data_IF_445153546581
#
_entry.id   IF_445153546581
#
_cell.length_a   1.000
_cell.length_b   1.000
_cell.length_c   1.000
_cell.angle_alpha   90.00
_cell.angle_beta   90.00
_cell.angle_gamma   90.00
#
_symmetry.space_group_name_H-M   'P 1'
#
loop_
_entity.id
_entity.type
_entity.pdbx_description
1 polymer ?
#
# COMPACT_ATOMS: atom_id res chain seq x y z
N UNK A 1 -1.99 41.29 -1.83
CA UNK A 1 -2.99 40.22 -1.51
C UNK A 1 -3.29 38.94 -1.61
N UNK A 2 -2.93 37.92 -1.29
CA UNK A 2 -3.06 36.53 -1.19
C UNK A 2 -4.77 36.32 -1.33
N UNK A 3 -4.71 36.14 -2.41
CA UNK A 3 -6.55 35.59 -2.57
C UNK A 3 -7.01 33.95 -1.84
N UNK A 4 -6.90 34.66 -0.66
CA UNK A 4 -7.56 32.88 0.15
C UNK A 4 -8.55 32.47 -0.53
N UNK A 5 -8.43 31.28 -1.71
CA UNK A 5 -9.41 30.22 -2.10
C UNK A 5 -10.18 29.86 -1.35
N UNK A 6 -11.49 30.41 -1.44
CA UNK A 6 -12.76 29.91 -0.38
C UNK A 6 -12.86 28.01 -0.49
N UNK A 7 -13.20 27.33 0.31
CA UNK A 7 -13.18 26.21 0.41
C UNK A 7 -14.59 25.79 -1.04
N UNK A 8 -14.73 24.99 -1.90
CA UNK A 8 -16.04 24.39 -2.34
C UNK A 8 -16.63 23.68 -0.98
N UNK A 9 -18.28 23.73 -1.38
CA UNK A 9 -19.08 22.82 0.01
C UNK A 9 -18.83 21.88 -0.41
N UNK A 10 -18.45 20.81 -0.94
CA UNK A 10 -17.62 19.60 -1.23
C UNK A 10 -16.85 19.76 -0.32
N UNK A 11 -15.42 20.63 -0.49
CA UNK A 11 -14.13 20.12 0.51
C UNK A 11 -14.49 20.76 1.65
N UNK A 12 -15.78 21.68 1.95
CA UNK A 12 -15.51 21.52 3.63
C UNK A 12 -16.55 20.33 4.10
N UNK A 13 -17.33 19.73 3.27
CA UNK A 13 -17.97 18.49 4.10
C UNK A 13 -16.76 17.28 4.14
N UNK A 14 -16.24 17.40 2.79
CA UNK A 14 -14.72 16.25 3.44
C UNK A 14 -14.20 16.45 4.46
N UNK A 15 -13.83 17.46 5.07
CA UNK A 15 -12.99 18.63 6.31
C UNK A 15 -14.05 18.06 7.62
N UNK A 16 -15.38 17.89 7.17
CA UNK A 16 -16.14 17.69 8.16
C UNK A 16 -16.32 16.42 8.24
N UNK A 17 -16.43 14.93 7.31
CA UNK A 17 -16.26 14.14 7.32
C UNK A 17 -14.97 13.16 8.11
N UNK A 18 -13.40 14.11 7.49
CA UNK A 18 -12.40 14.25 8.34
C UNK A 18 -12.42 14.37 10.16
N UNK A 19 -12.84 15.31 10.02
CA UNK A 19 -12.81 15.61 11.51
C UNK A 19 -13.48 15.04 12.42
N UNK A 20 -14.52 14.50 12.03
CA UNK A 20 -15.84 13.64 12.58
C UNK A 20 -15.06 11.80 12.79
N UNK A 21 -14.59 11.76 11.75
CA UNK A 21 -13.80 10.33 11.94
C UNK A 21 -12.24 10.53 12.55
N UNK A 22 -11.64 11.54 12.57
CA UNK A 22 -10.31 12.14 13.82
C UNK A 22 -11.35 12.20 15.06
N UNK A 23 -12.40 12.76 15.75
CA UNK A 23 -12.95 12.80 16.85
C UNK A 23 -13.53 11.58 17.45
N UNK A 24 -13.92 10.72 16.57
CA UNK A 24 -14.68 8.98 17.03
C UNK A 24 -13.26 8.42 17.43
N UNK A 25 -12.23 8.60 17.04
CA UNK A 25 -11.11 7.46 16.92
C UNK A 25 -9.85 7.99 17.32
N UNK A 26 -9.65 8.98 17.45
CA UNK A 26 -8.16 9.59 18.39
C UNK A 26 -7.80 9.14 19.61
N UNK A 27 -9.10 8.97 20.61
CA UNK A 27 -9.11 8.68 22.11
C UNK A 27 -8.45 6.94 22.12
N UNK A 28 -8.96 6.15 21.25
CA UNK A 28 -8.93 4.70 21.09
C UNK A 28 -7.28 4.91 20.36
N UNK A 29 -7.15 5.05 19.33
CA UNK A 29 -6.10 5.33 18.82
C UNK A 29 -4.55 6.28 18.96
N UNK A 30 -4.71 6.88 20.48
CA UNK A 30 -3.94 7.66 21.13
C UNK A 30 -3.24 8.65 19.83
N UNK A 31 -4.59 9.19 19.21
CA UNK A 31 -3.86 9.87 18.37
C UNK A 31 -3.63 11.53 18.65
N UNK A 32 -2.79 11.98 18.29
CA UNK A 32 -2.53 13.86 18.69
C UNK A 32 -2.68 14.03 17.49
N UNK A 33 -2.71 15.90 17.58
CA UNK A 33 -2.77 16.82 16.29
C UNK A 33 -1.03 16.71 15.97
N UNK A 34 -0.24 16.94 16.96
CA UNK A 34 1.23 16.53 16.87
C UNK A 34 1.76 15.18 16.24
N UNK A 35 1.31 14.19 16.61
CA UNK A 35 1.11 13.00 15.67
C UNK A 35 1.40 13.09 14.46
N UNK A 36 0.19 13.55 14.19
CA UNK A 36 -0.80 13.78 12.62
C UNK A 36 0.44 14.51 11.80
N UNK A 37 0.65 15.67 12.67
CA UNK A 37 2.08 16.85 12.03
C UNK A 37 3.01 16.14 11.40
N UNK A 38 3.72 15.18 12.68
CA UNK A 38 5.02 14.72 12.26
C UNK A 38 4.82 13.70 11.06
N UNK A 39 3.80 12.67 10.84
CA UNK A 39 3.46 12.03 10.14
C UNK A 39 3.81 13.07 8.74
N UNK A 40 3.00 13.68 8.64
CA UNK A 40 2.95 14.75 7.29
C UNK A 40 3.68 15.45 7.35
N UNK A 41 4.86 15.79 7.90
CA UNK A 41 5.55 16.92 7.97
C UNK A 41 5.64 18.37 7.46
N UNK A 42 4.72 18.73 8.50
CA UNK A 42 3.87 19.96 8.95
C UNK A 42 3.72 20.49 9.76
N UNK A 43 3.86 21.60 10.65
CA UNK A 43 3.10 21.79 11.55
C UNK A 43 2.20 22.02 12.19
N UNK A 44 1.32 21.53 13.36
CA UNK A 44 0.43 21.18 14.13
C UNK A 44 -0.74 21.95 14.01
N UNK A 45 -0.22 23.18 13.50
CA UNK A 45 -1.48 24.12 13.74
C UNK A 45 -2.29 23.81 11.98
N UNK A 46 -1.42 23.40 10.99
CA UNK A 46 -1.71 22.88 9.67
C UNK A 46 -2.56 21.68 9.68
N UNK A 47 -2.32 20.91 10.54
CA UNK A 47 -3.56 19.82 10.77
C UNK A 47 -4.69 20.44 11.24
N UNK A 48 -4.70 20.95 12.41
CA UNK A 48 -6.32 21.80 12.19
C UNK A 48 -6.56 22.63 11.45
N UNK A 49 -5.86 23.13 10.42
CA UNK A 49 -6.35 23.78 9.17
C UNK A 49 -7.25 22.88 8.47
N UNK A 50 -6.47 21.59 8.26
CA UNK A 50 -7.20 20.78 7.46
C UNK A 50 -8.68 20.57 8.49
N UNK A 51 -8.27 20.04 9.31
CA UNK A 51 -9.81 19.39 10.55
C UNK A 51 -10.43 20.84 10.32
N UNK A 52 -10.87 22.06 10.31
CA UNK A 52 -11.27 23.21 10.84
C UNK A 52 -12.19 23.41 9.10
N UNK A 53 -11.55 22.82 8.27
CA UNK A 53 -12.01 23.19 6.57
C UNK A 53 -11.19 24.49 5.77
N UNK A 54 -10.26 25.15 6.77
CA UNK A 54 -9.32 26.20 6.13
C UNK A 54 -8.56 26.05 5.10
N UNK A 55 -8.04 24.45 4.63
CA UNK A 55 -7.60 24.08 3.95
C UNK A 55 -8.05 23.02 3.19
N UNK A 56 -8.12 22.97 2.02
CA UNK A 56 -8.78 21.44 1.33
C UNK A 56 -8.29 20.66 1.50
N UNK A 57 -8.22 18.99 1.55
CA UNK A 57 -7.68 17.84 1.49
C UNK A 57 -7.06 17.79 0.65
N UNK A 58 -5.96 17.26 0.09
CA UNK A 58 -5.44 16.29 -1.18
C UNK A 58 -4.88 15.49 -0.71
N UNK A 59 -4.53 14.20 -2.08
CA UNK A 59 -4.35 12.95 -1.65
C UNK A 59 -3.29 12.42 -0.52
N UNK A 60 -1.91 13.18 -0.33
CA UNK A 60 -1.14 13.04 0.66
C UNK A 60 -1.82 12.81 2.05
N UNK A 61 -2.79 13.55 2.39
CA UNK A 61 -3.44 14.24 3.70
C UNK A 61 -4.86 12.70 3.80
N UNK A 62 -5.39 12.86 2.97
CA UNK A 62 -6.07 11.65 2.80
C UNK A 62 -6.02 10.65 3.03
N UNK A 63 -4.84 9.84 2.81
CA UNK A 63 -3.93 9.08 2.61
C UNK A 63 -3.16 8.92 3.71
N UNK A 64 -2.51 9.62 4.29
CA UNK A 64 -2.03 9.49 5.54
C UNK A 64 -3.36 9.38 7.02
N UNK A 65 -4.03 10.35 6.44
CA UNK A 65 -5.19 10.44 7.33
C UNK A 65 -6.10 8.99 7.90
N UNK A 66 -6.37 8.51 6.48
CA UNK A 66 -6.94 7.10 6.49
C UNK A 66 -6.07 5.62 6.78
N UNK A 67 -4.68 6.01 6.60
CA UNK A 67 -3.90 4.89 7.58
C UNK A 67 -3.99 5.22 8.96
N UNK A 68 -3.46 6.14 9.47
CA UNK A 68 -3.91 6.99 10.92
C UNK A 68 -5.28 6.18 11.55
N UNK A 69 -6.19 6.86 10.95
CA UNK A 69 -7.68 6.49 11.50
C UNK A 69 -8.12 5.04 11.19
N UNK A 70 -7.50 3.73 10.37
CA UNK A 70 -7.62 2.58 10.18
C UNK A 70 -9.11 2.55 9.48
N UNK A 71 -9.45 3.50 8.56
CA UNK A 71 -10.81 3.89 7.47
C UNK A 71 -10.22 3.73 6.08
N UNK A 72 -11.28 3.95 5.50
CA UNK A 72 -11.27 4.01 3.73
C UNK A 72 -11.15 5.44 3.31
N UNK A 73 -10.21 5.82 2.30
CA UNK A 73 -9.95 7.15 1.90
C UNK A 73 -11.26 7.54 1.35
N UNK A 74 -12.63 6.44 0.96
CA UNK A 74 -13.50 7.29 0.62
C UNK A 74 -15.02 7.52 1.77
N UNK A 75 -14.49 7.09 2.87
CA UNK A 75 -15.00 7.80 4.42
C UNK A 75 -14.95 8.93 4.64
N UNK A 76 -13.28 9.62 3.93
CA UNK A 76 -12.94 10.92 4.28
C UNK A 76 -13.30 11.84 3.15
N UNK A 77 -13.39 11.32 1.85
CA UNK A 77 -13.57 11.89 0.51
C UNK A 77 -13.62 11.05 -0.50
N UNK A 78 -14.61 10.89 -1.19
CA UNK A 78 -15.26 10.04 -2.01
C UNK A 78 -14.24 10.82 -3.45
N UNK A 79 -14.56 11.69 -3.87
CA UNK A 79 -13.72 12.38 -5.12
C UNK A 79 -12.41 11.96 -4.91
N UNK A 80 -11.38 12.47 -4.10
CA UNK A 80 -10.07 12.30 -3.75
C UNK A 80 -9.87 10.36 -4.11
N UNK A 81 -10.77 9.83 -3.27
CA UNK A 81 -10.69 8.18 -2.86
C UNK A 81 -10.77 7.76 -4.80
N UNK A 82 -11.49 8.39 -5.56
CA UNK A 82 -11.18 8.21 -7.30
C UNK A 82 -10.28 8.76 -7.58
N UNK A 83 -9.50 9.84 -7.38
CA UNK A 83 -8.43 9.98 -7.80
C UNK A 83 -7.56 9.24 -7.65
N UNK A 84 -7.30 9.12 -6.08
CA UNK A 84 -6.45 7.56 -5.89
C UNK A 84 -6.42 6.41 -6.38
N UNK A 85 -7.78 5.86 -6.70
CA UNK A 85 -7.99 5.06 -7.55
C UNK A 85 -7.45 5.08 -8.76
N UNK A 86 -7.37 5.92 -9.75
CA UNK A 86 -7.01 6.48 -10.90
C UNK A 86 -5.45 6.44 -11.37
N UNK A 87 -4.92 7.21 -10.59
CA UNK A 87 -3.61 7.01 -9.70
C UNK A 87 -3.05 5.74 -9.52
N UNK A 88 -3.67 4.85 -8.71
CA UNK A 88 -3.38 3.19 -8.88
C UNK A 88 -3.49 2.67 -10.19
N UNK A 89 -4.67 2.91 -11.17
CA UNK A 89 -4.61 2.26 -12.12
C UNK A 89 -3.85 2.85 -13.15
N UNK A 90 -2.88 3.84 -13.49
CA UNK A 90 -1.81 4.41 -14.29
C UNK A 90 -0.65 3.64 -14.00
N UNK A 91 -1.02 3.49 -12.49
CA UNK A 91 0.99 2.78 -12.12
C UNK A 91 0.80 1.06 -12.38
N UNK A 92 -0.23 1.06 -12.13
CA UNK A 92 -0.46 -1.08 -12.58
C UNK A 92 0.00 -0.67 -14.40
N UNK A 93 -0.64 0.71 -15.27
CA UNK A 93 -0.58 0.52 -16.15
C UNK A 93 0.89 0.72 -17.35
N UNK A 94 1.53 1.66 -16.58
CA UNK A 94 3.01 1.63 -16.44
C UNK A 94 4.28 0.70 -16.23
N UNK A 95 3.77 -0.30 -15.51
CA UNK A 95 4.65 -1.55 -15.26
C UNK A 95 4.80 -2.48 -15.70
N UNK A 96 5.55 -2.97 -16.46
CA UNK A 96 6.08 -4.24 -17.00
C UNK A 96 6.13 -4.91 -15.83
N UNK A 97 5.57 -5.95 -15.03
CA UNK A 97 5.00 -7.08 -14.83
C UNK A 97 4.34 -7.23 -13.35
N UNK A 98 2.95 -7.46 -13.94
CA UNK A 98 1.51 -7.56 -13.07
C UNK A 98 1.83 -9.15 -12.28
N UNK A 99 2.66 -9.79 -12.18
CA UNK A 99 2.41 -11.26 -11.23
C UNK A 99 2.64 -10.53 -9.64
N UNK A 100 3.26 -9.14 -8.67
CA UNK A 100 3.30 -9.84 -7.20
C UNK A 100 3.30 -8.43 -6.99
N UNK A 101 1.59 -7.65 -6.89
CA UNK A 101 1.26 -6.64 -6.27
C UNK A 101 -0.03 -7.12 -5.73
N UNK A 102 0.23 -8.48 -4.81
CA UNK A 102 -0.37 -8.79 -3.49
C UNK A 102 0.44 -8.27 -2.35
N UNK A 103 -0.07 -7.84 -1.22
CA UNK A 103 0.51 -8.00 0.02
C UNK A 103 1.31 -9.00 0.20
N UNK A 104 1.87 -9.72 0.31
CA UNK A 104 2.23 -11.45 0.93
C UNK A 104 2.76 -10.59 1.83
N UNK A 105 2.76 -11.06 3.05
CA UNK A 105 3.11 -11.20 4.17
C UNK A 105 4.25 -12.24 4.16
N UNK A 106 5.37 -12.11 4.10
CA UNK A 106 6.32 -13.25 3.92
C UNK A 106 6.47 -13.80 5.18
N UNK A 107 6.69 -15.09 5.04
CA UNK A 107 6.62 -16.28 6.17
C UNK A 107 8.18 -15.92 6.45
N UNK A 108 8.58 -16.45 7.63
CA UNK A 108 10.11 -16.35 8.10
C UNK A 108 11.50 -16.76 7.37
N UNK A 109 11.05 -17.67 6.88
CA UNK A 109 12.03 -17.97 5.70
C UNK A 109 12.39 -16.95 4.46
N UNK A 110 11.04 -16.72 3.77
CA UNK A 110 11.19 -15.95 2.93
C UNK A 110 11.88 -14.85 3.54
N UNK A 111 11.72 -13.97 4.47
CA UNK A 111 12.38 -12.48 4.82
C UNK A 111 13.76 -12.84 5.17
N UNK A 112 14.76 -14.41 5.95
CA UNK A 112 15.88 -14.57 6.29
C UNK A 112 16.37 -14.69 4.55
N UNK A 113 15.65 -15.67 3.54
CA UNK A 113 16.18 -15.58 2.09
C UNK A 113 16.53 -14.08 1.74
N UNK A 114 16.07 -13.39 1.77
CA UNK A 114 15.92 -12.15 0.96
C UNK A 114 17.09 -11.21 1.57
N UNK A 115 17.25 -11.24 3.40
CA UNK A 115 18.07 -10.97 4.37
C UNK A 115 19.93 -11.10 3.31
N UNK A 116 19.59 -12.57 3.52
CA UNK A 116 20.75 -13.26 2.90
C UNK A 116 21.43 -12.67 1.38
N UNK A 117 20.76 -12.65 0.63
CA UNK A 117 20.67 -11.91 -0.64
C UNK A 117 21.02 -10.72 -1.01
N UNK A 118 20.32 -9.95 0.10
CA UNK A 118 21.09 -8.09 0.17
C UNK A 118 22.45 -7.86 0.87
N UNK A 119 22.94 -8.77 1.52
CA UNK A 119 24.59 -8.91 2.27
C UNK A 119 25.29 -9.62 1.24
N UNK A 120 24.87 -10.26 0.03
CA UNK A 120 25.84 -10.89 -0.55
C UNK A 120 25.80 -9.95 -2.33
N UNK A 121 27.93 -10.49 -2.47
CA UNK A 121 28.02 -9.79 -3.47
C UNK A 121 27.08 -10.64 -5.00
N UNK A 122 26.76 -9.37 -6.07
CA UNK A 122 25.85 -9.91 -7.24
C UNK A 122 26.19 -11.72 -7.50
N UNK A 123 27.64 -11.63 -7.99
CA UNK A 123 27.86 -12.63 -8.70
C UNK A 123 27.55 -14.09 -8.33
N UNK A 124 27.77 -14.23 -6.55
CA UNK A 124 27.04 -15.27 -5.80
C UNK A 124 26.04 -15.50 -5.47
N UNK A 125 25.11 -14.06 -6.03
CA UNK A 125 23.42 -14.43 -5.96
C UNK A 125 22.76 -15.03 -6.84
N UNK A 126 23.77 -14.60 -8.48
CA UNK A 126 23.59 -15.09 -10.17
C UNK A 126 23.50 -16.15 -10.08
N UNK A 127 24.91 -17.16 -9.24
CA UNK A 127 25.38 -18.27 -8.80
C UNK A 127 24.12 -18.89 -8.83
N UNK A 128 23.83 -18.78 -7.59
CA UNK A 128 22.95 -19.73 -6.62
C UNK A 128 21.39 -19.47 -7.19
N UNK A 129 21.14 -18.35 -7.69
CA UNK A 129 19.70 -18.71 -8.42
C UNK A 129 19.65 -19.51 -10.11
N UNK A 130 20.82 -19.60 -10.55
CA UNK A 130 21.02 -20.51 -11.27
C UNK A 130 20.90 -21.81 -11.20
N UNK A 131 21.30 -22.44 -9.76
CA UNK A 131 21.31 -23.36 -9.47
C UNK A 131 20.06 -23.83 -9.14
N UNK A 132 19.08 -22.54 -8.10
CA UNK A 132 18.14 -23.09 -7.59
C UNK A 132 16.79 -23.44 -8.55
N UNK A 133 17.47 -22.85 -9.96
CA UNK A 133 16.83 -22.69 -11.18
C UNK A 133 16.51 -24.20 -11.57
N UNK A 134 17.38 -24.82 -11.60
CA UNK A 134 17.90 -26.12 -12.10
C UNK A 134 17.41 -26.92 -11.52
N UNK A 135 17.59 -26.58 -9.86
CA UNK A 135 16.44 -27.56 -8.84
C UNK A 135 15.03 -27.27 -9.53
N UNK A 136 14.46 -26.24 -9.58
CA UNK A 136 13.04 -25.94 -9.88
C UNK A 136 12.87 -27.09 -11.10
N UNK A 137 13.19 -26.72 -11.83
CA UNK A 137 13.31 -27.36 -13.22
C UNK A 137 13.16 -28.91 -13.28
N UNK A 138 14.07 -29.51 -12.61
CA UNK A 138 14.12 -30.75 -11.89
C UNK A 138 12.82 -31.44 -11.56
N UNK A 139 12.32 -30.65 -10.30
CA UNK A 139 11.04 -30.68 -9.45
C UNK A 139 9.99 -31.32 -10.26
N UNK A 140 10.19 -30.15 -11.23
CA UNK A 140 8.86 -30.04 -12.23
C UNK A 140 8.89 -30.65 -12.87
N UNK A 141 9.99 -31.16 -14.17
CA UNK A 141 9.83 -32.85 -14.44
C UNK A 141 9.17 -33.56 -13.87
N UNK A 142 10.34 -34.31 -12.73
CA UNK A 142 9.48 -35.32 -12.15
C UNK A 142 7.94 -35.09 -11.75
N UNK A 143 7.49 -33.64 -11.17
CA UNK A 143 6.17 -34.02 -10.77
C UNK A 143 4.99 -33.97 -12.64
N UNK A 144 5.32 -33.61 -13.62
CA UNK A 144 4.74 -33.90 -14.52
C UNK A 144 5.22 -35.22 -15.07
N UNK A 145 6.10 -36.39 -15.50
CA UNK A 145 6.06 -37.50 -15.15
C UNK A 145 4.91 -38.91 -14.28
N UNK A 146 4.97 -37.91 -12.85
CA UNK A 146 4.19 -38.42 -11.95
C UNK A 146 2.69 -38.35 -12.08
N UNK A 147 2.21 -37.17 -12.73
CA UNK A 147 1.05 -36.66 -13.27
C UNK A 147 0.60 -37.55 -14.40
N UNK A 148 1.81 -37.93 -15.32
CA UNK A 148 1.11 -39.01 -16.47
C UNK A 148 0.94 -40.37 -15.56
N UNK A 149 1.90 -40.44 -15.10
CA UNK A 149 1.66 -42.12 -14.29
C UNK A 149 0.50 -42.35 -14.13
N UNK A 150 0.00 -41.43 -12.88
CA UNK A 150 -0.91 -41.45 -12.57
C UNK A 150 -2.27 -41.27 -13.58
N UNK A 151 -2.31 -40.49 -14.52
CA UNK A 151 -3.24 -40.23 -15.44
C UNK A 151 -3.36 -41.58 -16.36
N UNK A 152 -2.38 -42.11 -16.65
CA UNK A 152 -2.75 -43.65 -17.19
C UNK A 152 -3.35 -44.61 -16.44
N UNK A 153 -2.94 -45.03 -15.23
CA UNK A 153 -3.38 -45.60 -14.11
C UNK A 153 -5.22 -45.67 -14.08
N UNK A 154 -5.58 -44.91 -14.01
CA UNK A 154 -7.02 -44.59 -13.86
C UNK A 154 -7.99 -44.46 -15.10
N UNK A 155 -7.09 -44.92 -16.41
CA UNK A 155 -7.83 -44.98 -17.89
C UNK A 155 -7.29 -46.83 -18.33
N UNK A 156 -6.87 -47.33 -17.66
CA UNK A 156 -6.64 -49.04 -17.61
C UNK A 156 -7.70 -49.61 -16.95
#
# INVERSE_FOLDING_TARGET
MKYEKKLTPEQLEDCKRLKALFDSKKKELKLTQQFLADELDISQGAVGHYLNGRNSLNVKVVCVFSKLLRVDPKDISPSIAEEIKEISELIKDQGCNEKNNKFYQLDPIQEEILELIKNLPKNEVDRILLELRAKKTHYDAIFEELLIIKNKKNVS
#
